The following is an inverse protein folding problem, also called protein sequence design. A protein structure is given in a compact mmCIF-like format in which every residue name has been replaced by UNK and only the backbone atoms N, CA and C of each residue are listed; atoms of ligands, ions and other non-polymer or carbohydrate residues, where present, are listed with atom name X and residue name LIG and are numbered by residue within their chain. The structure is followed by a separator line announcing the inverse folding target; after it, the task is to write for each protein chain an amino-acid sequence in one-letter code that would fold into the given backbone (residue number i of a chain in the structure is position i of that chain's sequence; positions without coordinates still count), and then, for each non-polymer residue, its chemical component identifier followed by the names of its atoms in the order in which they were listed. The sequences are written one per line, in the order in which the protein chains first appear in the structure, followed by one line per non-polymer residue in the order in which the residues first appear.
data_IF_792827262512
#
_entry.id   IF_792827262512
#
_cell.length_a   1.000
_cell.length_b   1.000
_cell.length_c   1.000
_cell.angle_alpha   90.00
_cell.angle_beta   90.00
_cell.angle_gamma   90.00
#
_symmetry.space_group_name_H-M   'P 1'
#
loop_
_entity.id
_entity.type
_entity.pdbx_description
1 polymer ?
#
# COMPACT_ATOMS: atom_id res chain seq x y z
N UNK A 1 11.35 -21.01 -17.73
CA UNK A 1 10.86 -21.19 -16.33
C UNK A 1 9.30 -20.85 -16.16
N UNK A 2 8.66 -21.46 -15.45
CA UNK A 2 7.07 -20.93 -15.32
C UNK A 2 6.81 -19.22 -15.10
N UNK A 3 5.95 -18.38 -14.99
CA UNK A 3 5.75 -16.98 -15.15
C UNK A 3 5.85 -17.08 -13.62
N UNK A 4 5.10 -17.72 -12.63
CA UNK A 4 4.27 -17.43 -11.49
C UNK A 4 5.14 -17.93 -10.28
N UNK A 5 6.58 -18.50 -11.00
CA UNK A 5 7.79 -18.92 -10.28
C UNK A 5 8.81 -17.44 -10.45
N UNK A 6 8.67 -16.99 -11.08
CA UNK A 6 9.35 -15.88 -11.85
C UNK A 6 9.09 -14.90 -10.82
N UNK A 7 7.89 -14.45 -10.87
CA UNK A 7 6.86 -13.16 -9.72
C UNK A 7 7.04 -13.49 -8.13
N UNK A 8 7.12 -15.03 -7.91
CA UNK A 8 7.19 -15.83 -7.00
C UNK A 8 8.65 -15.04 -6.02
N UNK A 9 9.71 -15.54 -7.24
CA UNK A 9 10.75 -14.99 -7.02
C UNK A 9 11.06 -13.54 -6.71
N UNK A 10 10.60 -13.08 -7.36
CA UNK A 10 10.86 -11.42 -7.34
C UNK A 10 9.82 -10.54 -5.97
N UNK A 11 8.90 -11.17 -5.87
CA UNK A 11 8.86 -10.94 -4.51
C UNK A 11 9.60 -11.06 -3.15
N UNK A 12 9.61 -12.66 -3.41
CA UNK A 12 10.87 -13.17 -2.07
C UNK A 12 11.91 -12.09 -1.93
N UNK A 13 12.17 -11.83 -3.44
CA UNK A 13 13.57 -10.99 -3.30
C UNK A 13 13.38 -9.34 -2.94
N UNK A 14 12.19 -8.83 -3.39
CA UNK A 14 12.20 -7.77 -2.45
C UNK A 14 11.65 -7.64 -1.09
N UNK A 15 11.05 -9.13 -0.64
CA UNK A 15 10.70 -9.09 0.80
C UNK A 15 12.16 -9.48 1.56
N UNK A 16 12.73 -9.97 1.11
CA UNK A 16 14.40 -10.56 1.69
C UNK A 16 15.42 -9.07 1.84
N UNK A 17 15.72 -8.88 0.38
CA UNK A 17 16.25 -7.55 0.64
C UNK A 17 15.39 -6.36 1.34
N UNK A 18 14.51 -6.45 1.86
CA UNK A 18 13.86 -4.90 3.03
C UNK A 18 14.10 -5.47 3.79
N UNK A 19 13.81 -7.00 4.35
CA UNK A 19 14.04 -7.48 5.33
C UNK A 19 15.41 -7.68 5.99
N UNK A 20 16.54 -7.70 5.18
CA UNK A 20 18.01 -7.16 5.54
C UNK A 20 18.63 -5.87 5.55
N UNK A 21 17.83 -4.76 4.74
CA UNK A 21 17.66 -3.58 4.88
C UNK A 21 17.28 -3.19 6.60
N UNK A 22 16.55 -3.93 6.45
CA UNK A 22 15.68 -3.41 8.48
C UNK A 22 16.72 -3.92 9.42
N UNK A 23 17.04 -5.06 9.64
CA UNK A 23 18.16 -5.77 10.01
C UNK A 23 19.74 -4.47 10.28
N UNK A 24 19.89 -4.58 9.64
CA UNK A 24 20.84 -3.53 8.72
C UNK A 24 20.13 -2.15 9.42
N UNK A 25 19.35 -1.76 9.36
CA UNK A 25 18.84 -0.23 9.95
C UNK A 25 19.07 -0.27 11.02
N UNK A 26 18.17 -1.30 11.93
CA UNK A 26 18.62 -1.44 13.55
C UNK A 26 19.65 -1.44 13.75
N UNK A 27 20.58 -2.31 13.10
CA UNK A 27 21.83 -2.21 14.07
C UNK A 27 22.71 -0.67 13.66
N UNK A 28 22.44 0.17 12.55
CA UNK A 28 23.24 1.58 12.54
C UNK A 28 22.63 2.34 13.17
N UNK A 29 21.28 2.33 13.57
CA UNK A 29 20.77 3.34 14.03
C UNK A 29 20.21 2.89 15.71
N UNK A 30 20.11 2.16 16.16
CA UNK A 30 19.90 1.43 17.54
C UNK A 30 20.99 2.10 18.47
N UNK A 31 20.24 3.84 18.63
CA UNK A 31 21.29 4.05 20.12
C UNK A 31 19.08 4.88 20.24
N UNK A 32 18.96 4.17 21.89
CA UNK A 32 17.34 4.43 22.11
C UNK A 32 17.62 5.70 23.28
N UNK A 33 17.18 6.85 22.89
CA UNK A 33 16.95 8.06 23.65
C UNK A 33 16.77 7.61 25.37
N UNK A 34 17.55 8.46 25.86
CA UNK A 34 16.86 8.72 27.74
C UNK A 34 15.33 8.33 27.61
N UNK A 35 15.01 8.62 26.90
CA UNK A 35 13.24 8.34 27.24
C UNK A 35 12.37 7.26 26.33
N UNK A 36 13.44 5.96 25.52
CA UNK A 36 13.12 4.98 25.35
C UNK A 36 12.51 5.07 23.55
N UNK A 37 12.41 6.34 23.30
CA UNK A 37 11.45 6.36 21.65
C UNK A 37 12.78 6.36 20.54
N UNK A 38 12.27 5.77 19.73
CA UNK A 38 13.00 5.08 18.25
C UNK A 38 13.59 6.81 17.86
N UNK A 39 14.83 6.17 17.24
CA UNK A 39 15.32 7.65 16.46
C UNK A 39 14.93 7.78 15.42
N UNK A 40 14.42 9.17 15.00
CA UNK A 40 13.73 10.04 13.98
C UNK A 40 14.68 8.96 12.54
N UNK A 41 15.96 9.01 12.69
CA UNK A 41 16.61 8.29 11.57
C UNK A 41 16.25 6.83 11.48
N UNK A 42 15.81 5.89 12.11
CA UNK A 42 15.11 4.65 12.58
C UNK A 42 13.93 4.54 11.83
N UNK A 43 12.97 5.35 12.00
CA UNK A 43 11.60 6.05 11.49
C UNK A 43 11.65 5.79 9.87
N UNK A 44 12.72 7.18 9.52
CA UNK A 44 12.91 7.51 8.17
C UNK A 44 13.24 6.63 7.63
N UNK A 45 14.33 5.75 8.04
CA UNK A 45 14.86 4.56 7.12
C UNK A 45 13.85 2.85 7.26
N UNK A 46 12.95 2.66 7.81
CA UNK A 46 12.08 2.11 8.12
C UNK A 46 10.79 2.45 7.30
N UNK A 47 10.54 4.06 7.05
CA UNK A 47 9.49 4.53 6.20
C UNK A 47 10.03 4.09 4.80
N UNK A 48 11.34 4.16 4.57
CA UNK A 48 11.88 4.22 3.19
C UNK A 48 11.86 2.78 3.03
N UNK A 49 12.29 1.93 3.30
CA UNK A 49 12.21 0.39 3.29
C UNK A 49 10.78 -0.23 3.00
N UNK A 50 9.90 -0.26 4.13
CA UNK A 50 8.75 -0.11 4.12
C UNK A 50 7.90 0.75 2.45
N UNK A 51 7.85 1.23 2.26
CA UNK A 51 7.65 2.02 0.86
C UNK A 51 7.98 1.61 -0.57
N UNK A 52 9.24 1.20 -0.57
CA UNK A 52 9.52 -0.05 -0.90
C UNK A 52 9.77 -1.41 -1.14
N UNK A 53 9.10 -1.75 0.52
CA UNK A 53 8.47 -3.32 0.14
C UNK A 53 6.74 -3.22 -0.65
N UNK A 54 6.22 -2.42 -0.17
CA UNK A 54 4.55 -2.05 -0.97
C UNK A 54 4.82 -1.51 -2.54
N UNK A 55 5.50 -0.76 -2.83
CA UNK A 55 5.39 -0.01 -4.57
C UNK A 55 6.55 -1.41 -5.25
N UNK A 56 7.24 -1.81 -4.70
CA UNK A 56 8.32 -2.96 -5.88
C UNK A 56 7.85 -4.10 -6.40
N UNK A 57 7.26 -4.64 -5.83
CA UNK A 57 5.74 -5.98 -6.50
C UNK A 57 4.81 -5.26 -7.06
N UNK A 58 4.60 -4.00 -6.82
CA UNK A 58 3.11 -3.62 -7.85
C UNK A 58 3.36 -3.53 -8.97
N UNK A 59 4.66 -3.11 -9.73
CA UNK A 59 5.35 -2.99 -10.82
C UNK A 59 5.38 -4.68 -11.68
N UNK A 60 4.28 -5.64 -10.79
CA UNK A 60 4.43 -6.71 -11.53
C UNK A 60 3.19 -7.41 -11.58
N UNK A 61 1.96 -6.57 -11.42
CA UNK A 61 0.99 -6.68 -11.16
C UNK A 61 0.19 -7.07 -12.83
N UNK A 62 0.44 -5.96 -13.39
CA UNK A 62 0.36 -5.99 -15.02
C UNK A 62 0.65 -7.14 -15.74
N UNK A 63 1.88 -7.87 -15.43
CA UNK A 63 2.46 -8.52 -15.95
C UNK A 63 1.94 -10.20 -15.37
N UNK A 64 1.10 -10.06 -14.40
CA UNK A 64 0.24 -11.42 -13.56
C UNK A 64 -0.88 -11.13 -14.43
N UNK A 65 -1.56 -9.79 -14.41
CA UNK A 65 -2.81 -9.43 -15.33
C UNK A 65 -2.52 -9.95 -16.46
N UNK A 66 -1.72 -10.04 -17.15
CA UNK A 66 -1.45 -10.65 -19.15
C UNK A 66 -1.25 -11.65 -18.94
N UNK A 67 -1.05 -12.42 -18.04
CA UNK A 67 -0.93 -13.84 -17.97
C UNK A 67 -1.86 -14.77 -17.16
N UNK A 68 -2.17 -14.47 -15.79
CA UNK A 68 -3.15 -15.12 -15.39
C UNK A 68 -4.27 -14.26 -15.23
N UNK A 69 -5.11 -13.25 -15.81
CA UNK A 69 -5.96 -12.57 -15.90
C UNK A 69 -6.44 -12.45 -14.30
N UNK A 70 -7.56 -12.11 -13.88
CA UNK A 70 -8.25 -11.78 -12.71
C UNK A 70 -7.95 -12.66 -11.38
N UNK A 71 -7.94 -13.98 -11.92
CA UNK A 71 -7.42 -14.85 -10.56
C UNK A 71 -5.74 -14.77 -10.12
N UNK A 72 -4.89 -14.51 -11.11
CA UNK A 72 -3.57 -14.39 -10.95
C UNK A 72 -3.60 -13.17 -9.82
N UNK A 73 -4.11 -11.96 -10.33
CA UNK A 73 -4.40 -10.55 -9.23
C UNK A 73 -4.42 -11.11 -8.40
N UNK A 74 -6.09 -11.68 -7.84
CA UNK A 74 -6.49 -11.92 -6.79
C UNK A 74 -5.37 -12.94 -5.70
N UNK A 75 -5.01 -13.65 -5.78
CA UNK A 75 -3.83 -14.41 -5.16
C UNK A 75 -2.72 -13.74 -4.62
N UNK A 76 -2.30 -13.03 -6.16
CA UNK A 76 -0.91 -12.29 -5.72
C UNK A 76 -0.96 -11.71 -5.33
N UNK A 77 -2.01 -10.40 -5.07
CA UNK A 77 -2.46 -9.49 -4.38
C UNK A 77 -2.40 -9.63 -3.12
N UNK A 78 -3.41 -10.69 -2.52
CA UNK A 78 -3.41 -11.60 -1.22
C UNK A 78 -2.44 -11.87 -0.70
N UNK A 79 -1.68 -12.46 -1.47
CA UNK A 79 0.06 -12.93 -0.67
C UNK A 79 0.29 -11.63 -0.46
N UNK A 80 0.82 -10.80 -1.33
CA UNK A 80 1.59 -9.62 -1.40
C UNK A 80 1.25 -8.72 0.49
N UNK A 81 -0.61 -8.66 0.39
CA UNK A 81 -1.10 -8.16 1.72
C UNK A 81 -0.87 -8.49 2.55
N UNK A 82 -1.14 -10.56 2.65
CA UNK A 82 -0.25 -10.82 3.74
C UNK A 82 1.20 -10.50 4.32
N UNK A 83 1.84 -11.12 3.37
CA UNK A 83 3.39 -10.69 3.57
C UNK A 83 3.32 -8.68 4.26
N UNK A 84 3.04 -8.26 3.48
CA UNK A 84 2.87 -7.06 4.46
C UNK A 84 2.83 -6.74 5.61
N UNK A 85 1.51 -7.66 6.19
CA UNK A 85 1.00 -7.41 6.94
C UNK A 85 1.64 -7.94 8.33
N UNK A 86 2.68 -8.73 7.83
CA UNK A 86 3.64 -9.71 8.72
C UNK A 86 4.82 -8.85 8.78
N UNK A 87 5.81 -8.44 7.62
CA UNK A 87 6.83 -7.90 7.49
C UNK A 87 6.65 -6.37 7.65
N UNK A 88 5.94 -5.40 7.12
CA UNK A 88 5.86 -3.95 7.26
C UNK A 88 6.70 -3.41 8.58
N UNK A 89 6.13 -4.11 9.92
CA UNK A 89 6.54 -3.91 11.04
C UNK A 89 6.52 -2.11 11.01
N UNK A 90 6.78 -1.11 11.18
CA UNK A 90 6.63 0.17 12.17
C UNK A 90 6.68 1.41 10.83
N UNK A 91 6.43 0.90 9.50
CA UNK A 91 6.32 1.80 8.20
C UNK A 91 5.06 1.40 8.20
N UNK A 92 4.62 2.89 7.88
CA UNK A 92 3.60 3.54 7.24
C UNK A 92 2.93 3.19 5.76
N UNK A 93 3.98 3.56 5.06
CA UNK A 93 4.05 3.38 3.69
C UNK A 93 2.90 3.99 2.94
N UNK A 94 1.95 4.74 3.66
CA UNK A 94 0.76 4.64 2.90
C UNK A 94 0.45 6.75 3.32
N UNK A 95 0.77 7.98 2.58
CA UNK A 95 0.56 9.09 2.80
C UNK A 95 -0.65 8.99 3.39
N UNK A 96 -1.90 8.62 3.46
CA UNK A 96 -3.25 8.73 3.66
C UNK A 96 -3.17 9.15 5.48
N UNK A 97 -2.96 7.92 5.97
CA UNK A 97 -2.92 7.76 7.81
C UNK A 97 -1.63 9.27 7.98
N UNK A 98 -0.69 9.17 7.21
CA UNK A 98 0.02 10.63 7.11
C UNK A 98 -0.82 12.11 7.08
N UNK A 99 -1.35 12.22 6.57
CA UNK A 99 -2.18 13.17 6.10
C UNK A 99 -2.77 13.41 7.84
N UNK A 100 -3.61 12.06 7.61
CA UNK A 100 -4.89 12.32 9.09
C UNK A 100 -4.38 12.91 10.08
N UNK A 101 -3.31 12.40 10.39
CA UNK A 101 -2.42 12.29 11.54
C UNK A 101 -1.88 13.87 11.71
N UNK A 102 -1.86 14.53 10.68
CA UNK A 102 -1.73 16.23 10.72
C UNK A 102 -3.14 16.46 11.58
N UNK A 103 -3.91 16.50 10.65
CA UNK A 103 -5.25 16.97 10.66
C UNK A 103 -5.71 16.53 12.14
N UNK A 104 -5.52 15.61 12.67
CA UNK A 104 -5.78 15.63 14.13
C UNK A 104 -4.85 15.65 14.98
N UNK A 105 -3.68 16.48 15.05
CA UNK A 105 -3.11 17.05 15.80
C UNK A 105 -2.06 16.06 16.01
N UNK A 106 -2.01 14.92 16.00
CA UNK A 106 -1.45 13.88 16.11
C UNK A 106 0.48 13.52 15.80
N UNK A 107 0.68 14.51 14.62
CA UNK A 107 1.74 14.33 14.13
C UNK A 107 2.43 15.86 13.87
N UNK A 108 3.39 16.26 13.93
CA UNK A 108 3.78 17.46 13.47
C UNK A 108 4.67 18.02 11.50
N UNK A 109 4.16 18.44 11.01
CA UNK A 109 3.70 19.11 9.53
C UNK A 109 5.51 18.59 9.38
N UNK A 110 6.54 19.21 10.17
CA UNK A 110 7.97 18.97 9.83
C UNK A 110 8.29 17.35 9.36
N UNK A 111 7.54 16.21 11.13
CA UNK A 111 7.54 15.09 10.52
C UNK A 111 6.85 14.44 9.59
N UNK A 112 5.65 14.87 9.05
CA UNK A 112 4.72 14.51 7.88
C UNK A 112 5.89 15.08 6.75
N UNK A 113 6.15 16.19 6.51
CA UNK A 113 6.37 16.18 5.43
C UNK A 113 8.09 15.54 4.99
N UNK A 114 8.53 15.11 6.56
CA UNK A 114 9.95 14.21 5.93
C UNK A 114 9.64 13.07 5.82
N UNK A 115 8.36 12.51 6.44
CA UNK A 115 7.84 10.80 5.83
C UNK A 115 7.47 10.85 4.52
N UNK A 116 6.30 11.90 4.05
CA UNK A 116 6.28 11.97 2.82
C UNK A 116 7.54 12.05 1.69
N UNK A 117 8.41 13.04 1.88
CA UNK A 117 9.70 13.34 0.86
C UNK A 117 10.13 11.83 0.70
N UNK A 118 10.30 11.19 2.28
CA UNK A 118 10.85 9.71 1.87
C UNK A 118 10.20 8.37 1.10
N UNK A 119 8.98 8.85 1.24
CA UNK A 119 8.02 7.95 0.45
C UNK A 119 8.61 8.03 -0.94
N UNK A 120 8.20 9.30 -1.62
CA UNK A 120 8.57 9.50 -3.20
C UNK A 120 9.81 9.11 -3.25
N UNK A 121 10.86 9.32 -2.38
CA UNK A 121 12.27 8.96 -3.04
C UNK A 121 12.12 7.61 -2.72
N UNK A 122 11.34 6.82 -2.20
CA UNK A 122 11.42 5.05 -1.65
C UNK A 122 10.41 4.97 -2.70
N UNK A 123 9.62 5.43 -3.65
CA UNK A 123 8.55 5.29 -4.10
C UNK A 123 9.30 4.74 -6.33
N UNK A 124 10.26 5.77 -6.09
CA UNK A 124 11.02 5.99 -7.24
C UNK A 124 12.58 4.85 -7.05
N UNK A 125 12.65 4.81 -6.12
CA UNK A 125 13.85 3.69 -5.79
C UNK A 125 13.30 2.36 -6.21
N UNK A 126 11.57 1.77 -5.86
CA UNK A 126 11.57 0.64 -6.15
C UNK A 126 11.53 0.46 -7.60
N UNK A 127 10.69 1.39 -8.28
CA UNK A 127 11.25 0.81 -9.66
C UNK A 127 11.76 0.87 -10.26
N UNK A 128 13.62 1.44 -9.60
CA UNK A 128 15.05 0.93 -9.76
C UNK A 128 15.05 -0.07 -9.76
N UNK A 129 14.78 -0.85 -8.52
CA UNK A 129 15.20 -2.10 -8.27
C UNK A 129 14.27 -3.88 -8.59
N UNK A 130 12.99 -3.34 -9.24
CA UNK A 130 12.05 -3.48 -10.23
C UNK A 130 12.98 -4.03 -11.40
N UNK A 131 13.37 -2.88 -12.10
CA UNK A 131 13.88 -2.77 -13.72
C UNK A 131 15.46 -3.69 -12.96
N UNK A 132 16.01 -3.66 -11.63
CA UNK A 132 17.25 -4.19 -11.90
C UNK A 132 17.01 -5.49 -12.08
N UNK A 133 16.04 -5.94 -11.20
CA UNK A 133 15.74 -7.73 -10.90
C UNK A 133 15.08 -8.14 -12.36
N UNK A 134 14.28 -7.28 -13.14
CA UNK A 134 14.07 -7.76 -14.47
C UNK A 134 15.04 -8.12 -15.26
N UNK A 135 16.22 -6.81 -15.29
CA UNK A 135 17.45 -6.89 -16.18
C UNK A 135 18.31 -8.68 -16.03
N UNK A 136 17.91 -8.99 -14.82
CA UNK A 136 18.68 -10.81 -15.07
C UNK A 136 18.11 -11.27 -15.81
N UNK A 137 16.75 -10.87 -16.23
CA UNK A 137 16.48 -11.96 -17.59
C UNK A 137 16.26 -13.39 -16.85
N UNK A 138 15.11 -13.64 -15.76
CA UNK A 138 14.76 -14.73 -15.38
C UNK A 138 13.54 -15.52 -16.25
N UNK A 139 12.68 -14.31 -17.26
CA UNK A 139 11.98 -14.56 -18.01
C UNK A 139 12.37 -14.07 -19.31
N UNK A 140 12.01 -13.76 -20.24
CA UNK A 140 11.85 -13.41 -21.93
C UNK A 140 10.75 -12.13 -21.83
N UNK A 141 9.82 -12.13 -21.33
CA UNK A 141 9.10 -10.99 -20.78
C UNK A 141 9.27 -10.40 -19.67
N UNK A 142 10.37 -10.71 -18.83
CA UNK A 142 11.17 -9.51 -17.64
C UNK A 142 12.30 -8.52 -18.41
N UNK A 143 12.55 -9.23 -19.99
CA UNK A 143 13.70 -8.50 -20.59
C UNK A 143 12.16 -7.65 -21.24
N UNK A 144 11.61 -7.79 -21.95
CA UNK A 144 10.55 -6.73 -22.64
C UNK A 144 10.30 -5.59 -21.85
N UNK A 145 10.24 -5.94 -20.50
CA UNK A 145 9.61 -5.13 -19.32
C UNK A 145 10.56 -4.01 -19.11
N UNK A 146 11.64 -4.69 -19.07
CA UNK A 146 13.06 -4.16 -19.41
C UNK A 146 13.52 -3.11 -19.97
N UNK A 147 13.35 -3.52 -20.90
CA UNK A 147 13.45 -2.83 -22.68
C UNK A 147 12.43 -1.53 -22.95
N UNK A 148 11.11 -1.71 -22.41
CA UNK A 148 10.51 -1.12 -22.85
C UNK A 148 10.61 0.31 -21.83
N UNK A 149 10.52 1.27 -22.46
CA UNK A 149 11.13 2.91 -21.94
C UNK A 149 9.29 3.34 -21.91
N UNK A 150 8.51 2.71 -22.14
CA UNK A 150 7.07 3.19 -22.45
C UNK A 150 5.99 2.82 -21.33
N UNK A 151 5.30 3.70 -20.34
CA UNK A 151 4.68 2.64 -19.34
C UNK A 151 3.03 3.44 -19.49
N UNK A 152 2.37 2.74 -19.10
CA UNK A 152 1.16 3.21 -19.77
C UNK A 152 -0.24 3.37 -18.11
N UNK A 153 -1.00 4.27 -18.37
CA UNK A 153 -1.66 4.72 -17.06
C UNK A 153 -2.79 3.92 -16.92
N UNK A 154 -3.06 2.91 -15.97
CA UNK A 154 -4.07 2.35 -15.53
C UNK A 154 -5.47 3.17 -15.54
N UNK A 155 -5.75 4.96 -15.54
CA UNK A 155 -6.90 5.26 -15.05
C UNK A 155 -7.20 5.22 -16.80
N UNK A 156 -8.16 4.33 -17.06
CA UNK A 156 -9.34 4.28 -18.22
C UNK A 156 -10.68 4.71 -18.47
N UNK A 157 -10.74 5.27 -17.36
CA UNK A 157 -12.29 6.26 -17.11
C UNK A 157 -12.51 7.19 -16.93
N UNK A 158 -13.26 8.31 -16.63
CA UNK A 158 -13.47 9.60 -16.23
C UNK A 158 -12.93 10.07 -14.98
N UNK A 159 -12.23 11.06 -15.30
CA UNK A 159 -11.51 11.32 -13.38
C UNK A 159 -12.48 11.02 -12.38
N UNK A 160 -13.90 11.80 -12.17
CA UNK A 160 -15.31 11.57 -11.66
C UNK A 160 -15.75 9.93 -11.09
N UNK A 161 -15.53 9.32 -12.47
CA UNK A 161 -15.65 7.71 -12.47
C UNK A 161 -14.55 7.55 -11.37
N UNK A 162 -13.15 7.42 -11.94
CA UNK A 162 -11.89 6.64 -11.01
C UNK A 162 -11.74 7.10 -9.69
N UNK A 163 -12.06 8.42 -9.50
CA UNK A 163 -12.30 9.02 -7.61
C UNK A 163 -13.11 8.11 -7.29
N UNK A 164 -14.09 7.68 -7.66
CA UNK A 164 -15.08 7.35 -6.82
C UNK A 164 -15.07 5.70 -6.86
N UNK A 165 -13.92 4.99 -7.59
CA UNK A 165 -13.70 3.71 -7.66
C UNK A 165 -12.73 3.63 -6.34
N UNK A 166 -11.65 4.26 -6.14
CA UNK A 166 -10.65 4.37 -5.87
C UNK A 166 -10.58 4.56 -4.09
N UNK A 167 -12.35 5.98 -4.21
CA UNK A 167 -12.91 6.12 -2.64
C UNK A 167 -13.44 4.72 -2.16
N UNK A 168 -14.52 3.85 -3.00
CA UNK A 168 -15.38 3.44 -2.50
C UNK A 168 -14.09 2.21 -2.11
N UNK A 169 -13.35 1.79 -3.11
CA UNK A 169 -12.43 0.40 -2.79
C UNK A 169 -11.57 0.94 -1.57
N UNK A 170 -11.17 1.44 -1.53
CA UNK A 170 -10.35 2.72 0.28
C UNK A 170 -11.27 1.97 1.22
N UNK A 171 -12.79 2.98 0.89
CA UNK A 171 -13.92 2.98 2.16
C UNK A 171 -13.68 0.98 2.76
N UNK A 172 -14.45 0.36 1.45
CA UNK A 172 -14.54 -0.88 1.61
C UNK A 172 -13.43 -1.89 2.18
N UNK A 173 -11.98 -1.57 2.03
CA UNK A 173 -11.18 -2.24 2.52
C UNK A 173 -10.65 -1.98 4.11
N UNK A 174 -11.40 -0.63 4.35
CA UNK A 174 -11.47 -0.04 6.03
C UNK A 174 -12.67 -1.00 6.57
N UNK A 175 -13.89 -0.60 6.13
CA UNK A 175 -15.13 -1.44 7.06
C UNK A 175 -15.16 -2.42 7.06
N UNK A 176 -14.31 -3.58 6.10
CA UNK A 176 -14.05 -4.85 6.11
C UNK A 176 -13.14 -5.30 7.11
N UNK A 177 -11.79 -4.32 7.38
CA UNK A 177 -11.25 -4.59 8.18
C UNK A 177 -11.64 -4.41 9.90
N UNK A 178 -12.60 -3.33 9.88
CA UNK A 178 -13.36 -3.24 11.44
C UNK A 178 -14.11 -4.37 11.57
N UNK A 179 -14.47 -4.95 10.59
CA UNK A 179 -15.73 -5.98 10.55
C UNK A 179 -15.27 -6.76 11.08
N UNK A 180 -14.06 -7.69 10.57
CA UNK A 180 -13.39 -8.73 10.69
C UNK A 180 -12.84 -8.48 12.19
N UNK A 181 -12.35 -7.27 12.95
CA UNK A 181 -11.73 -6.97 13.86
C UNK A 181 -12.54 -7.52 15.03
N UNK A 182 -14.43 -6.84 14.74
CA UNK A 182 -15.25 -6.98 15.87
C UNK A 182 -15.60 -8.22 15.68
N UNK A 183 -15.77 -8.80 14.70
CA UNK A 183 -16.26 -10.67 14.64
C UNK A 183 -15.04 -11.83 15.63
N UNK A 184 -14.05 -11.28 16.46
CA UNK A 184 -13.02 -11.95 17.32
C UNK A 184 -12.72 -13.11 16.39
N UNK A 185 -11.90 -12.61 15.41
CA UNK A 185 -11.28 -13.07 14.57
C UNK A 185 -9.84 -13.11 15.26
N UNK A 186 -9.37 -14.55 15.52
CA UNK A 186 -7.65 -14.51 15.62
C UNK A 186 -6.75 -13.75 15.07
N UNK A 187 -5.88 -12.58 15.30
CA UNK A 187 -5.19 -11.18 14.68
C UNK A 187 -5.17 -12.24 13.34
N UNK A 188 -4.74 -13.28 13.11
CA UNK A 188 -4.07 -14.35 11.71
C UNK A 188 -5.26 -13.92 10.92
N UNK A 189 -6.44 -14.80 11.18
CA UNK A 189 -7.31 -15.18 10.62
C UNK A 189 -8.05 -13.41 10.17
N UNK A 190 -7.79 -12.26 10.69
CA UNK A 190 -8.22 -10.96 10.30
C UNK A 190 -7.33 -10.40 8.83
N UNK A 191 -5.82 -10.97 9.56
CA UNK A 191 -4.51 -10.69 8.30
C UNK A 191 -5.09 -11.34 7.01
N UNK A 192 -5.67 -12.88 6.73
CA UNK A 192 -5.69 -13.32 5.66
C UNK A 192 -7.18 -12.70 5.34
N UNK A 193 -8.02 -12.75 6.07
CA UNK A 193 -9.19 -11.94 5.36
C UNK A 193 -9.49 -10.84 4.84
N UNK A 194 -8.54 -9.59 5.14
CA UNK A 194 -8.15 -8.46 5.14
C UNK A 194 -7.78 -8.52 3.67
N UNK A 195 -6.45 -9.35 3.75
CA UNK A 195 -6.06 -9.46 2.40
C UNK A 195 -6.72 -10.03 1.33
N UNK A 196 -7.46 -11.17 1.39
CA UNK A 196 -8.17 -11.50 0.59
C UNK A 196 -9.71 -10.41 0.43
N UNK A 197 -9.42 -10.17 0.84
CA UNK A 197 -11.12 -8.65 0.47
C UNK A 197 -10.67 -7.60 -0.20
N UNK A 198 -9.17 -6.91 0.10
CA UNK A 198 -7.99 -6.61 -0.72
C UNK A 198 -7.93 -7.16 -2.26
N UNK A 199 -7.38 -8.18 -2.32
CA UNK A 199 -7.43 -8.95 -3.37
C UNK A 199 -8.63 -8.68 -4.44
N UNK A 200 -9.95 -8.60 -3.37
CA UNK A 200 -10.98 -8.84 -4.43
C UNK A 200 -11.53 -7.53 -4.93
N UNK A 201 -11.53 -6.56 -3.92
CA UNK A 201 -11.13 -5.44 -4.50
C UNK A 201 -10.62 -4.49 -5.46
N UNK A 202 -9.58 -5.37 -5.41
CA UNK A 202 -8.19 -5.30 -6.64
C UNK A 202 -9.08 -5.19 -8.01
N UNK A 203 -9.20 -6.71 -7.68
CA UNK A 203 -9.67 -7.26 -8.91
C UNK A 203 -11.28 -6.96 -9.83
N UNK A 204 -11.74 -5.85 -8.71
CA UNK A 204 -13.03 -5.16 -9.20
C UNK A 204 -13.13 -3.44 -9.80
N UNK A 205 -11.33 -3.30 -9.47
CA UNK A 205 -11.34 -2.22 -10.25
C UNK A 205 -10.48 -1.54 -11.00
N UNK A 206 -9.47 -2.70 -11.31
CA UNK A 206 -7.74 -2.57 -11.79
C UNK A 206 -7.90 -2.29 -12.91
N UNK A 207 -9.23 -3.09 -13.95
CA UNK A 207 -9.41 -2.27 -15.50
C UNK A 207 -9.75 -0.86 -15.18
N UNK A 208 -10.47 -0.48 -14.23
CA UNK A 208 -10.55 1.27 -14.21
C UNK A 208 -9.57 1.62 -14.02
N UNK A 209 -8.78 1.92 -12.63
CA UNK A 209 -7.87 2.46 -12.26
C UNK A 209 -7.02 1.99 -11.95
N UNK A 210 -6.69 0.87 -11.82
CA UNK A 210 -5.42 -0.32 -11.62
C UNK A 210 -5.94 -0.70 -9.96
N UNK A 211 -6.80 0.14 -9.36
CA UNK A 211 -7.35 -0.04 -8.05
C UNK A 211 -6.08 0.37 -6.85
N UNK A 212 -5.55 1.05 -6.76
CA UNK A 212 -4.13 1.02 -5.74
C UNK A 212 -4.68 1.43 -4.25
N UNK A 213 -5.92 2.16 -3.89
CA UNK A 213 -6.34 2.74 -3.13
C UNK A 213 -4.79 3.14 -1.99
N UNK A 214 -3.89 3.79 -2.47
CA UNK A 214 -2.22 4.26 -1.56
C UNK A 214 -1.60 5.47 -2.71
N UNK A 215 -1.83 5.89 -2.50
CA UNK A 215 -1.46 7.42 -3.33
C UNK A 215 -0.05 7.16 -3.52
N UNK A 216 0.94 6.81 -2.79
CA UNK A 216 2.21 6.73 -3.01
C UNK A 216 2.34 5.24 -4.43
N UNK A 217 1.81 4.50 -4.06
CA UNK A 217 1.86 3.47 -4.78
C UNK A 217 1.29 3.72 -6.37
N UNK A 218 0.37 3.92 -6.25
CA UNK A 218 -0.54 4.75 -7.89
C UNK A 218 0.63 5.35 -8.01
N UNK A 219 1.51 6.13 -7.68
CA UNK A 219 2.29 7.37 -7.98
C UNK A 219 3.76 6.58 -8.03
N UNK A 220 4.09 5.64 -7.74
CA UNK A 220 5.12 4.96 -8.04
C UNK A 220 5.22 3.99 -9.32
N UNK A 221 3.49 3.48 -9.54
CA UNK A 221 3.21 3.37 -10.97
C UNK A 221 3.03 3.58 -12.32
N UNK A 222 2.05 4.80 -11.82
CA UNK A 222 1.55 5.44 -12.86
C UNK A 222 1.36 6.98 -13.36
N UNK A 223 2.59 8.02 -12.67
CA UNK A 223 2.56 9.05 -12.43
C UNK A 223 3.47 9.17 -13.77
N UNK A 224 3.38 10.21 -14.49
CA UNK A 224 3.86 10.65 -16.10
C UNK A 224 3.98 9.77 -16.83
N UNK A 225 2.68 8.55 -16.61
CA UNK A 225 2.77 7.10 -17.71
C UNK A 225 1.25 7.95 -18.36
N UNK A 226 1.21 7.37 -19.79
CA UNK A 226 0.21 7.63 -20.83
C UNK A 226 0.15 8.57 -20.72
N UNK A 227 -1.10 9.37 -21.44
CA UNK A 227 -1.85 10.40 -21.59
C UNK A 227 -2.51 10.97 -20.70
N UNK A 228 -2.55 10.46 -19.48
CA UNK A 228 -3.31 10.85 -17.92
C UNK A 228 -2.54 12.08 -17.86
N UNK A 229 -3.34 13.35 -17.46
CA UNK A 229 -3.02 14.87 -16.93
C UNK A 229 -2.85 14.45 -15.42
N UNK A 230 -1.52 15.13 -15.21
CA UNK A 230 -0.73 15.08 -13.30
C UNK A 230 -2.15 15.74 -12.56
N UNK A 231 -3.14 16.95 -13.31
CA UNK A 231 -4.34 16.89 -12.15
C UNK A 231 -5.16 16.21 -11.82
N UNK A 232 -5.40 15.17 -13.13
CA UNK A 232 -6.12 13.71 -13.28
C UNK A 232 -5.85 13.01 -12.30
N UNK A 233 -4.55 12.58 -12.52
CA UNK A 233 -3.89 11.89 -11.23
C UNK A 233 -3.94 12.32 -10.15
N UNK A 234 -3.54 13.38 -9.43
CA UNK A 234 -3.91 14.40 -8.18
C UNK A 234 -5.23 13.36 -7.75
N UNK A 235 -6.32 14.33 -8.65
CA UNK A 235 -7.81 13.83 -8.17
C UNK A 235 -8.00 12.61 -7.79
N UNK A 236 -7.68 11.53 -8.54
CA UNK A 236 -8.20 10.58 -8.21
C UNK A 236 -7.34 9.69 -7.50
N UNK A 237 -6.26 9.40 -7.06
CA UNK A 237 -5.31 8.93 -6.76
C UNK A 237 -4.86 10.01 -5.23
N UNK A 238 -5.16 10.81 -5.04
CA UNK A 238 -4.69 11.79 -3.84
C UNK A 238 -5.96 12.33 -3.13
N UNK A 239 -6.45 13.03 -4.38
CA UNK A 239 -7.68 13.57 -3.39
C UNK A 239 -8.72 12.63 -2.73
N UNK A 240 -9.00 12.05 -4.01
CA UNK A 240 -10.04 10.99 -3.65
C UNK A 240 -10.14 10.45 -2.31
N UNK A 241 -8.59 8.90 -2.55
CA UNK A 241 -8.54 8.63 -1.20
C UNK A 241 -8.22 8.81 0.01
N UNK A 242 -7.44 10.10 0.27
CA UNK A 242 -7.63 11.08 1.24
C UNK A 242 -9.04 11.42 1.88
N UNK A 243 -9.89 12.06 0.92
CA UNK A 243 -11.40 12.17 1.36
C UNK A 243 -12.04 11.08 2.09
N UNK A 244 -11.87 9.71 1.00
CA UNK A 244 -12.14 8.47 1.67
C UNK A 244 -11.48 8.03 3.38
N UNK A 245 -10.61 8.19 3.67
CA UNK A 245 -10.17 7.69 4.83
C UNK A 245 -10.56 8.68 5.40
N UNK A 246 -10.47 10.14 5.88
CA UNK A 246 -11.14 10.56 6.44
C UNK A 246 -12.53 10.85 6.76
N UNK A 247 -13.36 10.54 5.94
CA UNK A 247 -14.78 10.09 5.90
C UNK A 247 -14.78 8.64 6.69
N UNK A 248 -14.01 7.53 6.37
CA UNK A 248 -14.30 6.19 7.13
C UNK A 248 -14.09 6.13 8.05
N UNK A 249 -12.71 7.12 8.78
CA UNK A 249 -12.49 6.87 10.03
C UNK A 249 -13.43 8.03 11.00
N UNK A 250 -13.67 8.99 10.56
CA UNK A 250 -15.04 10.07 11.62
C UNK A 250 -16.02 8.99 11.32
N UNK A 251 -16.94 8.09 10.29
CA UNK A 251 -17.92 6.99 10.69
C UNK A 251 -17.57 6.51 11.56
N UNK A 252 -16.28 5.47 11.57
CA UNK A 252 -16.13 4.85 12.59
C UNK A 252 -16.05 4.83 14.21
N UNK A 253 -15.55 5.99 13.91
CA UNK A 253 -15.33 6.76 15.85
C UNK A 253 -17.04 6.61 16.35
N UNK A 254 -17.53 6.94 15.42
CA UNK A 254 -18.84 7.67 15.60
C UNK A 254 -19.42 6.15 16.03
N UNK A 255 -19.58 4.90 15.54
CA UNK A 255 -19.75 3.86 15.50
C UNK A 255 -19.47 2.99 17.22
N UNK A 256 -18.02 3.59 17.19
CA UNK A 256 -17.13 2.97 18.23
C UNK A 256 -17.84 3.75 19.78
N UNK A 257 -17.90 4.72 19.33
CA UNK A 257 -18.62 5.79 20.76
C UNK A 257 -19.95 5.26 20.76
N UNK A 258 -20.72 4.89 20.41
CA UNK A 258 -22.02 4.12 20.21
C UNK A 258 -22.79 3.29 21.02
N UNK A 259 -21.41 2.19 20.44
CA UNK A 259 -21.57 0.44 20.92
C UNK A 259 -20.76 0.69 22.38
N UNK A 260 -19.61 1.68 22.32
CA UNK A 260 -19.10 1.59 24.30
C UNK A 260 -20.23 1.72 25.04
N UNK A 261 -21.04 2.84 24.97
CA UNK A 261 -22.32 3.59 25.58
C UNK A 261 -23.52 2.35 25.39
N UNK A 262 -23.32 1.57 24.96
CA UNK A 262 -24.67 0.69 25.04
C UNK A 262 -23.97 -0.82 25.79
N UNK A 263 -22.65 -1.18 25.81
CA UNK A 263 -21.80 -1.87 26.81
C UNK A 263 -21.85 -1.58 28.42
N UNK A 264 -22.08 -0.07 28.32
CA UNK A 264 -21.52 0.73 29.35
C UNK A 264 -23.19 0.50 30.26
N UNK A 265 -24.36 1.05 29.81
CA UNK A 265 -25.73 0.72 29.82
C UNK A 265 -26.02 -1.01 30.46
N UNK A 266 -25.79 -1.68 29.66
CA UNK A 266 -26.43 -3.27 29.91
C UNK A 266 -25.31 -3.57 31.45
N UNK A 267 -24.12 -2.92 31.55
CA UNK A 267 -23.48 -3.29 33.05
C UNK A 267 -24.09 -2.93 33.89
N UNK A 268 -24.98 -1.78 33.97
CA UNK A 268 -25.59 -1.29 35.11
C UNK A 268 -26.74 -1.68 35.64
N UNK A 269 -27.41 -2.88 34.90
CA UNK A 269 -28.56 -4.10 35.12
C UNK A 269 -28.03 -5.47 35.38
#
# INVERSE_FOLDING_TARGET
MRLWIVSLLFYCFIFVLCEILRIIARKCFETRDRKGNIHLALTVANEFIGTVQICAPMFDVNFVLENYGLHGVLFEIAFIEVANAFLLRDAVADPCPLFHGVLKGKRSLGKFATLLGVQFVAAYFSFLVARTFWRMGLHPQHIEMWQNEECSADLTVTILYGSLVEAIGLISSKIAEKFFERRLLSSNQTTFACALTSGLITVLGIHLTGMYANPIVAWACTFNCGEVSHVSHFVVYWLAPFGAYTLTDLLLKDECESETVKKSDKKLD
#
